data_IF_338226121648
#
_entry.id   IF_338226121648
#
_cell.length_a   1.000
_cell.length_b   1.000
_cell.length_c   1.000
_cell.angle_alpha   90.00
_cell.angle_beta   90.00
_cell.angle_gamma   90.00
#
_symmetry.space_group_name_H-M   'P 1'
#
loop_
_entity.id
_entity.type
_entity.pdbx_description
1 polymer ?
#
# COMPACT_ATOMS: atom_id res chain seq x y z
N UNK A 1 15.04 17.07 10.12
CA UNK A 1 13.49 16.50 10.22
C UNK A 1 13.54 16.03 8.87
N UNK A 2 12.93 15.04 8.82
CA UNK A 2 12.06 14.36 7.21
C UNK A 2 10.82 15.92 7.26
N UNK A 3 10.98 16.36 5.78
CA UNK A 3 9.65 17.16 5.59
C UNK A 3 8.60 16.60 4.43
N UNK A 4 7.94 16.96 4.47
CA UNK A 4 6.86 16.72 3.27
C UNK A 4 6.36 16.78 2.31
N UNK A 5 6.93 16.94 1.35
CA UNK A 5 6.79 16.97 -0.09
C UNK A 5 5.19 17.08 -0.53
N UNK A 6 4.67 16.45 0.04
CA UNK A 6 2.87 16.78 -0.32
C UNK A 6 1.86 17.27 0.80
N UNK A 7 0.89 17.90 0.15
CA UNK A 7 -0.05 18.26 1.15
C UNK A 7 -0.87 17.65 1.26
N UNK A 8 -2.35 18.02 1.80
CA UNK A 8 -3.24 17.72 1.84
C UNK A 8 -3.98 17.48 0.54
N UNK A 9 -4.50 16.78 -0.33
CA UNK A 9 -5.18 16.81 -1.53
C UNK A 9 -4.34 16.19 -2.73
N UNK A 10 -3.08 16.25 -2.08
CA UNK A 10 -2.15 15.87 -3.44
C UNK A 10 -1.92 14.51 -3.57
N UNK A 11 -1.50 14.23 -4.69
CA UNK A 11 -1.59 12.52 -4.79
C UNK A 11 -0.16 12.32 -5.50
N UNK A 12 0.45 11.04 -4.93
CA UNK A 12 1.98 10.55 -5.63
C UNK A 12 1.72 8.93 -5.64
N UNK A 13 2.32 8.49 -6.40
CA UNK A 13 2.38 6.83 -6.73
C UNK A 13 3.08 6.14 -5.62
N UNK A 14 2.55 5.43 -4.66
CA UNK A 14 2.84 4.81 -3.70
C UNK A 14 3.19 3.11 -4.02
N UNK A 15 4.24 2.59 -3.61
CA UNK A 15 4.75 1.46 -3.74
C UNK A 15 4.68 0.06 -2.85
N UNK A 16 3.84 -1.19 -3.40
CA UNK A 16 3.97 -2.17 -2.20
C UNK A 16 4.68 -2.90 -2.38
N UNK A 17 5.58 -4.05 -1.61
CA UNK A 17 6.26 -5.12 -2.41
C UNK A 17 5.47 -6.20 -1.10
N UNK A 18 5.42 -7.14 -1.78
CA UNK A 18 4.95 -7.95 -0.75
C UNK A 18 5.86 -10.06 -1.40
N UNK A 19 6.81 -10.48 -0.24
CA UNK A 19 7.07 -11.54 -0.47
C UNK A 19 6.38 -12.46 -0.44
N UNK A 20 6.21 -13.71 -1.28
CA UNK A 20 5.03 -14.53 -1.91
C UNK A 20 5.91 -15.92 -1.13
N UNK A 21 4.81 -17.40 -0.31
CA UNK A 21 5.49 -18.07 0.29
C UNK A 21 6.17 -19.30 -1.27
N UNK A 22 5.79 -19.24 -2.18
CA UNK A 22 6.73 -19.81 -3.49
C UNK A 22 8.02 -19.11 -3.77
N UNK A 23 8.24 -17.69 -3.54
CA UNK A 23 9.62 -17.26 -3.34
C UNK A 23 9.87 -15.87 -4.42
N UNK A 24 8.70 -15.91 -5.11
CA UNK A 24 8.33 -14.69 -5.88
C UNK A 24 7.81 -13.73 -4.97
N UNK A 25 7.95 -12.37 -5.18
CA UNK A 25 7.37 -11.18 -5.33
C UNK A 25 6.17 -10.44 -6.37
N UNK A 26 4.89 -10.06 -5.45
CA UNK A 26 4.13 -9.21 -5.98
C UNK A 26 4.96 -7.43 -5.98
N UNK A 27 5.08 -6.66 -6.54
CA UNK A 27 5.19 -5.15 -6.65
C UNK A 27 4.02 -4.76 -7.50
N UNK A 28 3.09 -3.88 -6.41
CA UNK A 28 2.21 -2.90 -6.90
C UNK A 28 1.78 -1.46 -6.54
N UNK A 29 1.92 -0.80 -7.69
CA UNK A 29 1.73 0.98 -7.59
C UNK A 29 0.08 1.50 -7.37
N UNK A 30 0.21 2.15 -6.20
CA UNK A 30 -0.79 2.88 -6.17
C UNK A 30 -0.80 4.23 -6.32
N UNK A 31 -2.15 4.22 -6.91
CA UNK A 31 -2.40 6.26 -6.65
C UNK A 31 -2.63 6.90 -5.07
N UNK A 32 -1.99 7.05 -4.49
CA UNK A 32 -2.13 7.30 -2.83
C UNK A 32 -2.54 9.26 -2.90
N UNK A 33 -4.06 9.49 -2.21
CA UNK A 33 -3.86 11.00 -2.27
C UNK A 33 -4.00 11.36 -0.20
N UNK A 34 -3.18 12.25 -0.28
CA UNK A 34 -2.74 12.53 1.30
C UNK A 34 -4.20 13.51 1.68
N UNK A 35 -4.86 12.59 2.58
CA UNK A 35 -5.53 13.04 3.15
C UNK A 35 -5.90 13.54 4.46
N UNK A 36 -4.92 13.19 5.79
CA UNK A 36 -4.33 13.98 6.66
C UNK A 36 -2.46 14.29 6.56
N UNK A 37 -1.94 14.95 7.93
CA UNK A 37 -0.93 15.44 7.71
C UNK A 37 -0.74 15.60 9.17
N UNK A 38 0.14 14.20 9.75
CA UNK A 38 0.30 13.76 11.02
C UNK A 38 1.74 14.53 11.38
N UNK A 39 2.12 15.85 11.30
CA UNK A 39 3.48 16.57 11.76
C UNK A 39 4.35 15.98 12.62
N UNK A 40 3.40 15.58 13.97
CA UNK A 40 3.53 14.59 15.54
C UNK A 40 4.78 13.61 15.11
N UNK A 41 4.20 12.63 14.37
CA UNK A 41 4.70 11.36 13.73
C UNK A 41 5.41 11.13 12.49
N UNK A 42 5.56 12.58 11.92
CA UNK A 42 6.29 12.89 10.48
C UNK A 42 5.64 11.79 9.67
N UNK A 43 4.60 11.56 9.66
CA UNK A 43 3.33 10.84 8.57
C UNK A 43 2.53 11.25 7.57
N UNK A 44 2.10 10.86 6.40
CA UNK A 44 1.09 11.05 5.97
C UNK A 44 -0.26 9.88 6.31
N UNK A 45 -1.39 10.53 6.21
CA UNK A 45 -2.33 9.65 5.86
C UNK A 45 -2.56 9.76 4.41
N UNK A 46 -3.12 8.70 4.16
CA UNK A 46 -3.37 8.54 2.71
C UNK A 46 -4.61 7.65 2.43
N UNK A 47 -5.11 8.05 1.51
CA UNK A 47 -6.17 6.80 0.74
C UNK A 47 -5.71 6.41 -0.45
N UNK A 48 -5.70 5.13 -0.62
CA UNK A 48 -5.40 4.44 -2.00
C UNK A 48 -6.52 4.44 -2.66
N UNK A 49 -6.30 5.40 -4.15
CA UNK A 49 -7.72 5.89 -4.79
C UNK A 49 -7.87 3.88 -6.13
N UNK A 50 -6.50 3.61 -6.49
CA UNK A 50 -6.71 2.90 -7.62
C UNK A 50 -5.09 2.19 -7.58
N UNK A 51 -5.55 1.33 -8.04
CA UNK A 51 -4.15 0.41 -8.79
C UNK A 51 -4.31 1.15 -9.81
N UNK A 52 -2.43 1.29 -10.17
CA UNK A 52 -1.79 2.20 -11.06
C UNK A 52 -1.05 0.77 -12.38
N UNK A 53 -0.26 -0.16 -11.70
CA UNK A 53 0.66 -0.91 -11.95
C UNK A 53 0.54 -1.88 -11.33
N UNK A 54 1.19 -3.40 -11.53
CA UNK A 54 1.88 -4.61 -10.58
C UNK A 54 2.00 -4.92 -11.40
N UNK A 55 3.49 -6.17 -11.41
CA UNK A 55 4.20 -7.12 -11.80
C UNK A 55 4.02 -8.15 -10.75
N UNK A 56 4.64 -9.19 -10.94
CA UNK A 56 5.36 -10.31 -10.09
C UNK A 56 6.21 -10.48 -10.78
N UNK A 57 7.39 -10.85 -10.03
CA UNK A 57 8.76 -11.27 -10.32
C UNK A 57 9.49 -12.03 -9.32
N UNK A 58 10.64 -13.10 -9.80
CA UNK A 58 10.53 -14.18 -9.02
C UNK A 58 11.46 -13.57 -8.22
N UNK A 59 12.60 -14.11 -7.38
CA UNK A 59 13.56 -14.16 -6.30
C UNK A 59 14.64 -13.03 -7.05
N UNK A 60 14.90 -14.16 -8.17
CA UNK A 60 16.12 -13.53 -9.22
C UNK A 60 15.48 -12.12 -10.19
N UNK A 61 14.25 -11.66 -10.26
CA UNK A 61 13.84 -10.17 -10.68
C UNK A 61 13.48 -10.80 -11.72
N UNK A 62 13.09 -11.94 -12.32
CA UNK A 62 12.49 -12.46 -13.89
C UNK A 62 11.20 -12.03 -13.59
N UNK A 63 10.67 -11.56 -14.45
CA UNK A 63 9.26 -11.40 -14.43
C UNK A 63 8.37 -12.60 -14.69
N UNK A 64 6.93 -12.98 -14.04
CA UNK A 64 5.91 -14.04 -14.30
C UNK A 64 5.19 -13.52 -15.73
N UNK A 65 5.29 -14.35 -16.22
CA UNK A 65 3.95 -14.00 -17.38
C UNK A 65 2.71 -14.32 -17.37
N UNK A 66 1.74 -13.28 -17.71
CA UNK A 66 0.36 -13.24 -17.37
C UNK A 66 -0.58 -15.01 -16.38
N UNK A 67 -0.09 -15.56 -16.99
CA UNK A 67 -0.78 -16.98 -16.72
C UNK A 67 0.06 -17.78 -15.59
N UNK A 68 0.98 -16.79 -15.43
CA UNK A 68 2.25 -17.80 -13.77
C UNK A 68 2.05 -17.19 -12.75
N UNK A 69 0.89 -15.74 -13.12
CA UNK A 69 0.44 -14.53 -11.78
C UNK A 69 0.00 -15.80 -10.73
N UNK A 70 0.36 -15.29 -9.62
CA UNK A 70 -0.47 -16.16 -8.16
C UNK A 70 -1.95 -15.62 -8.31
N UNK A 71 -3.04 -15.70 -8.90
CA UNK A 71 -4.36 -15.42 -9.08
C UNK A 71 -5.12 -14.56 -7.51
N UNK A 72 -4.94 -15.36 -6.97
CA UNK A 72 -5.55 -15.14 -5.49
C UNK A 72 -4.80 -13.58 -4.71
N UNK A 73 -3.33 -13.83 -5.18
CA UNK A 73 -2.45 -12.86 -4.30
C UNK A 73 -3.35 -11.69 -5.06
N UNK A 74 -3.14 -11.87 -6.38
CA UNK A 74 -3.41 -10.49 -7.06
C UNK A 74 -5.01 -10.10 -6.92
N UNK A 75 -5.99 -10.71 -7.02
CA UNK A 75 -7.11 -10.74 -6.05
C UNK A 75 -7.40 -10.17 -5.16
N UNK A 76 -6.04 -10.12 -3.95
CA UNK A 76 -6.32 -9.20 -2.74
C UNK A 76 -5.78 -8.04 -2.97
N UNK A 77 -5.01 -7.94 -3.89
CA UNK A 77 -4.42 -6.49 -4.40
C UNK A 77 -5.21 -5.37 -4.99
N UNK A 78 -6.07 -6.40 -5.63
CA UNK A 78 -7.33 -6.03 -5.89
C UNK A 78 -8.43 -5.35 -5.55
N UNK A 79 -8.07 -5.37 -3.89
CA UNK A 79 -9.41 -5.23 -3.09
C UNK A 79 -8.59 -3.84 -2.21
N UNK A 80 -7.25 -3.67 -2.37
CA UNK A 80 -7.03 -2.48 -1.82
C UNK A 80 -7.52 -1.10 -1.96
N UNK A 81 -7.94 -1.24 -3.23
CA UNK A 81 -8.14 0.47 -3.58
C UNK A 81 -9.54 0.78 -2.67
N UNK A 82 -9.21 2.14 -2.15
CA UNK A 82 -10.53 2.53 -1.37
C UNK A 82 -9.73 2.34 0.46
N UNK A 83 -8.78 1.84 0.52
CA UNK A 83 -7.81 1.82 1.74
C UNK A 83 -7.51 3.18 2.55
N UNK A 84 -7.45 3.08 3.84
CA UNK A 84 -6.28 4.19 4.37
C UNK A 84 -5.22 3.51 5.04
N UNK A 85 -3.89 4.45 4.83
CA UNK A 85 -2.71 4.26 5.56
C UNK A 85 -1.99 5.00 5.97
N UNK A 86 -1.53 4.71 6.90
CA UNK A 86 -0.43 5.42 7.72
C UNK A 86 0.90 5.18 7.18
N UNK A 87 1.84 5.87 6.48
CA UNK A 87 2.94 5.88 5.57
C UNK A 87 3.93 6.88 6.24
N UNK A 88 5.22 6.92 6.56
CA UNK A 88 5.95 7.68 6.71
C UNK A 88 6.54 8.61 5.50
N UNK A 89 6.77 10.16 6.05
CA UNK A 89 6.81 11.08 4.95
C UNK A 89 8.43 10.34 3.89
N UNK A 90 9.02 9.72 4.25
CA UNK A 90 10.15 9.44 3.31
C UNK A 90 9.75 8.25 2.50
N UNK A 91 8.55 7.41 2.56
CA UNK A 91 7.75 6.69 1.88
C UNK A 91 7.55 7.52 0.23
N UNK A 92 7.39 8.48 0.27
CA UNK A 92 7.27 8.87 -1.12
C UNK A 92 8.28 9.66 -1.99
N UNK A 93 9.71 8.68 -1.61
CA UNK A 93 10.70 8.80 -2.45
C UNK A 93 10.80 7.50 -3.64
N UNK A 94 10.05 7.13 -3.83
CA UNK A 94 9.54 6.29 -5.00
C UNK A 94 9.91 5.02 -4.91
N UNK A 95 10.21 4.23 -3.88
CA UNK A 95 10.94 3.43 -3.28
C UNK A 95 9.84 2.14 -2.99
N UNK A 96 9.77 0.96 -3.13
CA UNK A 96 8.99 0.35 -2.70
C UNK A 96 8.93 -0.38 -1.35
N UNK A 97 7.53 0.07 -0.35
CA UNK A 97 7.28 -0.72 0.88
C UNK A 97 7.40 -2.16 1.08
N UNK A 98 8.23 -2.50 1.33
CA UNK A 98 8.23 -4.00 1.79
C UNK A 98 7.29 -4.33 2.92
N UNK A 99 6.11 -5.22 2.65
CA UNK A 99 5.14 -5.82 3.43
C UNK A 99 5.05 -6.95 4.17
N UNK A 100 4.64 -7.23 4.65
CA UNK A 100 4.62 -8.74 5.41
C UNK A 100 3.33 -9.20 4.53
N UNK A 101 3.31 -10.54 4.39
CA UNK A 101 2.45 -11.24 3.77
C UNK A 101 0.96 -11.05 4.13
N UNK A 102 1.35 -10.83 5.48
CA UNK A 102 0.00 -10.84 6.59
C UNK A 102 -0.75 -9.39 6.34
N UNK A 103 -0.20 -8.47 5.85
CA UNK A 103 -0.81 -7.62 5.81
C UNK A 103 -1.83 -7.51 4.08
N UNK A 104 -2.01 -8.37 3.33
CA UNK A 104 -2.70 -8.50 1.91
C UNK A 104 -3.53 -9.90 2.34
N UNK A 105 -2.79 -10.88 3.38
CA UNK A 105 -3.96 -11.70 3.98
C UNK A 105 -5.39 -11.46 4.55
N UNK A 106 -4.70 -9.81 5.26
CA UNK A 106 -5.48 -9.68 6.00
C UNK A 106 -5.66 -10.04 7.51
N UNK A 107 -4.34 -10.88 8.28
CA UNK A 107 -4.15 -11.30 9.24
C UNK A 107 -3.28 -10.08 10.05
N UNK A 108 -2.89 -9.09 9.17
CA UNK A 108 -2.36 -8.10 10.18
C UNK A 108 -3.32 -6.56 9.54
N UNK A 109 -3.73 -5.86 10.26
CA UNK A 109 -4.93 -4.76 10.34
C UNK A 109 -3.99 -3.52 9.26
N UNK A 110 -2.96 -3.86 8.61
CA UNK A 110 -2.11 -2.60 8.06
C UNK A 110 -3.09 -1.60 6.64
N UNK A 111 -4.13 -2.32 6.15
CA UNK A 111 -4.92 -1.81 5.28
C UNK A 111 -6.56 -1.50 6.11
N UNK A 112 -6.43 -2.04 7.29
CA UNK A 112 -8.12 -2.22 7.77
C UNK A 112 -8.30 -1.27 9.26
N UNK A 113 -7.22 -0.83 9.52
CA UNK A 113 -7.16 0.02 10.82
C UNK A 113 -7.89 1.23 11.06
N UNK A 114 -7.41 1.66 9.84
CA UNK A 114 -7.82 3.50 9.78
C UNK A 114 -9.34 3.43 9.94
N UNK A 115 -10.06 2.67 8.80
CA UNK A 115 -11.43 2.31 8.26
C UNK A 115 -11.83 1.80 9.42
N UNK A 116 -11.84 1.58 10.70
CA UNK A 116 -12.33 0.85 11.43
C UNK A 116 -12.51 2.25 12.52
N UNK A 117 -11.58 3.06 12.53
CA UNK A 117 -11.64 4.05 13.57
C UNK A 117 -12.80 4.87 13.28
N UNK A 118 -12.87 5.12 11.71
CA UNK A 118 -13.56 6.23 11.52
C UNK A 118 -14.96 5.98 11.32
N UNK A 119 -15.73 4.35 11.47
CA UNK A 119 -16.68 4.26 11.80
C UNK A 119 -17.31 4.19 12.96
N UNK A 120 -16.42 3.59 13.83
CA UNK A 120 -16.47 4.10 15.31
C UNK A 120 -16.70 5.84 15.70
N UNK A 121 -15.80 6.87 15.09
CA UNK A 121 -16.30 8.06 15.01
C UNK A 121 -17.88 8.58 14.37
N UNK A 122 -18.31 7.92 13.69
CA UNK A 122 -19.29 8.50 12.94
C UNK A 122 -20.55 7.42 13.83
N UNK A 123 -20.27 6.61 14.68
CA UNK A 123 -21.74 6.25 15.40
C UNK A 123 -21.83 6.57 16.96
N UNK A 124 -20.90 7.74 17.67
CA UNK A 124 -20.98 8.06 18.59
C UNK A 124 -21.19 9.65 18.51
#
# INVERSE_FOLDING_TARGET
>A
MPEHKYNIGDSFPLQFAWHLPEGDYIRAVFEATVIYLDNSLEKYVVRLEQLLAGRQESDEGELREVDALSADYWRMVGQIPGKRVSIAFEADDGRPLYLKLATLTGEHSFFTRLDVLDKKRRQG
#
